data_IF_684906507016
#
_entry.id   IF_684906507016
#
_cell.length_a   1.000
_cell.length_b   1.000
_cell.length_c   1.000
_cell.angle_alpha   90.00
_cell.angle_beta   90.00
_cell.angle_gamma   90.00
#
_symmetry.space_group_name_H-M   'P 1'
#
loop_
_entity.id
_entity.type
_entity.pdbx_description
1 polymer ?
#
# COMPACT_ATOMS: atom_id res chain seq x y z
N UNK A 1 -6.77 -6.19 -43.58
CA UNK A 1 -5.90 -6.97 -42.33
C UNK A 1 -5.83 -5.61 -41.53
N UNK A 2 -6.50 -4.84 -40.83
CA UNK A 2 -5.44 -4.08 -39.78
C UNK A 2 -5.17 -4.46 -38.41
N UNK A 3 -3.91 -4.56 -38.30
CA UNK A 3 -3.30 -4.82 -37.15
C UNK A 3 -3.47 -3.77 -36.17
N UNK A 4 -4.22 -3.94 -35.33
CA UNK A 4 -4.27 -3.23 -34.09
C UNK A 4 -3.23 -3.46 -33.08
N UNK A 5 -2.30 -2.32 -33.42
CA UNK A 5 -1.40 -2.93 -31.94
C UNK A 5 -1.88 -2.65 -30.74
N UNK A 6 -2.18 -3.64 -29.81
CA UNK A 6 -2.59 -2.98 -28.46
C UNK A 6 -1.45 -2.18 -28.07
N UNK A 7 -2.02 -1.06 -27.84
CA UNK A 7 -0.99 0.37 -26.98
C UNK A 7 -0.86 -0.26 -25.66
N UNK A 8 0.21 -1.00 -25.21
CA UNK A 8 0.71 -1.61 -24.11
C UNK A 8 0.87 -0.07 -23.19
N UNK A 9 0.10 0.64 -22.23
CA UNK A 9 0.32 1.85 -21.64
C UNK A 9 1.68 0.74 -20.52
N UNK A 10 2.81 1.63 -20.90
CA UNK A 10 3.91 1.92 -20.27
C UNK A 10 3.28 2.29 -18.91
N UNK A 11 3.43 1.22 -17.81
CA UNK A 11 2.76 1.39 -16.12
C UNK A 11 4.18 1.71 -15.50
N UNK A 12 4.45 3.12 -15.67
CA UNK A 12 5.12 4.04 -14.92
C UNK A 12 4.73 4.39 -13.52
N UNK A 13 5.06 2.95 -12.90
CA UNK A 13 4.79 3.18 -10.97
C UNK A 13 6.02 3.36 -10.83
N UNK A 14 5.98 4.77 -9.98
CA UNK A 14 7.14 5.80 -9.98
C UNK A 14 7.15 4.67 -8.23
N UNK A 15 8.31 4.05 -7.68
CA UNK A 15 8.28 3.78 -6.37
C UNK A 15 9.51 4.81 -5.89
N UNK A 16 9.96 5.46 -6.54
CA UNK A 16 10.42 7.50 -5.89
C UNK A 16 9.35 8.18 -5.58
N UNK A 17 8.18 8.10 -6.19
CA UNK A 17 7.36 9.28 -6.03
C UNK A 17 6.13 8.77 -4.81
N UNK A 18 5.84 7.36 -4.54
CA UNK A 18 5.33 6.57 -3.47
C UNK A 18 6.47 6.65 -2.11
N UNK A 19 7.71 6.62 -1.94
CA UNK A 19 8.38 7.19 -0.91
C UNK A 19 8.18 8.73 -0.53
N UNK A 20 8.76 9.48 -1.80
CA UNK A 20 8.40 10.93 -1.62
C UNK A 20 7.23 10.83 -0.28
N UNK A 21 6.16 11.09 -1.14
CA UNK A 21 4.90 10.54 -0.81
C UNK A 21 4.70 10.50 0.76
N UNK A 22 5.20 9.53 0.87
CA UNK A 22 5.39 8.96 2.32
C UNK A 22 6.32 9.59 3.59
N UNK A 23 7.51 9.87 2.83
CA UNK A 23 7.91 11.01 4.02
C UNK A 23 7.39 12.32 4.02
N UNK A 24 6.91 12.63 2.89
CA UNK A 24 6.15 14.12 2.77
C UNK A 24 4.65 13.71 3.90
N UNK A 25 3.97 12.87 4.24
CA UNK A 25 2.93 12.70 4.81
C UNK A 25 2.92 11.46 6.07
N UNK A 26 3.91 10.99 6.60
CA UNK A 26 4.07 9.95 7.22
C UNK A 26 3.82 10.38 8.76
N UNK A 27 3.79 11.92 9.17
CA UNK A 27 3.25 11.92 10.28
C UNK A 27 2.47 13.07 10.21
N UNK A 28 1.51 13.31 9.05
CA UNK A 28 0.28 14.36 8.99
C UNK A 28 0.09 13.65 8.01
N UNK A 29 -1.84 13.26 8.21
CA UNK A 29 -2.70 13.32 7.18
C UNK A 29 -2.65 14.24 6.23
N UNK A 30 -2.31 13.62 4.50
CA UNK A 30 -2.98 14.81 3.64
C UNK A 30 -4.42 14.64 3.59
N UNK A 31 -4.18 16.20 3.58
CA UNK A 31 -5.90 16.78 3.98
C UNK A 31 -6.46 16.73 2.21
N UNK A 32 -5.97 15.91 1.29
CA UNK A 32 -6.58 15.68 -0.07
C UNK A 32 -7.58 14.54 -0.12
N UNK A 33 -7.23 13.85 1.12
CA UNK A 33 -8.26 12.66 1.22
C UNK A 33 -9.13 12.42 2.86
N UNK A 34 -9.89 11.67 2.73
CA UNK A 34 -10.67 10.91 3.40
C UNK A 34 -9.30 10.72 4.53
N UNK A 35 -9.04 11.12 6.14
CA UNK A 35 -8.35 10.55 6.98
C UNK A 35 -9.26 9.38 8.09
N UNK A 36 -8.71 8.64 8.40
CA UNK A 36 -9.54 7.27 9.48
C UNK A 36 -8.72 7.11 10.94
N UNK A 37 -9.26 8.15 11.52
CA UNK A 37 -8.45 8.20 13.40
C UNK A 37 -8.13 7.11 13.79
N UNK A 38 -7.71 6.77 14.29
CA UNK A 38 -7.38 5.90 15.94
C UNK A 38 -8.23 5.82 16.52
N UNK A 39 -9.35 4.50 16.74
CA UNK A 39 -10.37 4.76 17.56
C UNK A 39 -10.34 3.55 18.51
N UNK A 40 -10.30 3.28 19.26
CA UNK A 40 -10.50 1.71 20.01
C UNK A 40 -9.38 0.65 19.33
N UNK A 41 -8.22 1.62 19.15
CA UNK A 41 -7.05 0.33 18.24
C UNK A 41 -7.93 0.60 16.98
N UNK A 42 -8.62 0.63 16.35
CA UNK A 42 -8.88 0.26 15.39
C UNK A 42 -8.89 1.82 14.13
N UNK A 43 -8.42 1.19 13.04
CA UNK A 43 -8.25 2.49 12.26
C UNK A 43 -7.99 1.48 10.56
N UNK A 44 -8.79 2.38 9.56
CA UNK A 44 -8.35 2.27 8.26
C UNK A 44 -7.06 2.66 7.62
N UNK A 45 -6.28 3.55 8.00
CA UNK A 45 -5.70 4.40 7.82
C UNK A 45 -4.31 4.03 7.15
N UNK A 46 -3.98 3.03 8.29
CA UNK A 46 -2.66 2.28 7.52
C UNK A 46 -2.54 1.74 6.15
N UNK A 47 -4.03 1.11 5.71
CA UNK A 47 -4.10 1.04 4.46
C UNK A 47 -4.20 2.40 3.05
N UNK A 48 -5.30 3.10 4.21
CA UNK A 48 -5.75 4.34 3.16
C UNK A 48 -4.24 5.19 2.88
N UNK A 49 -3.42 5.02 3.67
CA UNK A 49 -2.37 5.68 3.83
C UNK A 49 -1.35 4.96 2.53
N UNK A 50 -1.20 3.93 2.62
CA UNK A 50 0.15 3.11 1.82
C UNK A 50 -0.96 3.06 0.12
N UNK A 51 -2.14 3.43 0.33
CA UNK A 51 -2.94 3.59 -0.99
C UNK A 51 -2.76 4.91 -1.51
N UNK A 52 -2.70 5.64 -0.90
CA UNK A 52 -2.56 7.49 -1.46
C UNK A 52 -0.69 6.82 -1.81
N UNK A 53 0.30 6.19 -1.47
CA UNK A 53 1.57 6.33 -1.80
C UNK A 53 1.92 5.59 -3.26
N UNK A 54 1.31 4.25 -3.19
CA UNK A 54 1.08 3.50 -4.28
C UNK A 54 0.33 4.22 -5.45
N UNK A 55 -0.72 4.91 -5.00
CA UNK A 55 -1.42 6.18 -5.99
C UNK A 55 -0.82 7.13 -6.59
N UNK A 56 -0.26 7.99 -5.81
CA UNK A 56 1.05 8.71 -5.79
C UNK A 56 2.08 8.26 -7.15
N UNK A 57 2.71 7.15 -6.63
CA UNK A 57 3.25 6.39 -7.43
C UNK A 57 3.03 5.79 -8.75
N UNK A 58 2.14 6.64 -9.34
CA UNK A 58 1.14 6.34 -10.41
C UNK A 58 0.24 4.61 -11.08
N UNK A 59 0.35 3.89 -9.63
CA UNK A 59 -0.78 2.52 -9.55
C UNK A 59 -1.62 3.58 -9.99
N UNK A 60 -2.41 2.64 -11.25
CA UNK A 60 -3.51 2.60 -11.85
C UNK A 60 -4.38 2.06 -10.92
N UNK A 61 -5.33 2.90 -10.77
CA UNK A 61 -6.93 2.39 -9.85
C UNK A 61 -7.60 0.94 -10.75
N UNK A 62 -8.04 0.15 -10.00
CA UNK A 62 -8.98 -0.69 -10.30
C UNK A 62 -10.08 -0.79 -9.89
N UNK A 63 -11.28 -0.57 -10.90
CA UNK A 63 -12.71 -0.41 -10.63
C UNK A 63 -13.48 -1.92 -11.02
N UNK A 64 -12.84 -3.22 -11.03
CA UNK A 64 -13.17 -4.36 -11.18
C UNK A 64 -14.16 -4.66 -10.36
N UNK A 65 -15.15 -5.38 -10.74
CA UNK A 65 -16.06 -5.40 -9.26
C UNK A 65 -15.63 -6.56 -8.39
N UNK A 66 -14.23 -7.80 -8.57
CA UNK A 66 -14.26 -8.67 -8.02
C UNK A 66 -13.61 -7.98 -6.80
N UNK A 67 -12.30 -7.74 -6.89
CA UNK A 67 -11.71 -6.51 -5.96
C UNK A 67 -11.00 -5.44 -6.00
N UNK A 68 -11.66 -4.90 -6.58
CA UNK A 68 -11.36 -3.27 -6.68
C UNK A 68 -10.39 -2.67 -5.85
N UNK A 69 -9.55 -1.72 -6.29
CA UNK A 69 -8.77 -1.16 -5.39
C UNK A 69 -9.18 0.78 -6.01
N UNK A 70 -9.78 1.60 -5.78
CA UNK A 70 -10.10 2.49 -6.05
C UNK A 70 -10.19 3.58 -4.73
N UNK A 71 -9.88 5.21 -5.06
CA UNK A 71 -10.71 6.38 -4.45
C UNK A 71 -11.15 7.17 -5.36
N UNK A 72 -12.42 7.30 -4.88
CA UNK A 72 -13.36 8.71 -5.83
C UNK A 72 -13.57 9.95 -4.69
N UNK A 73 -13.17 11.14 -5.19
CA UNK A 73 -13.74 12.40 -4.46
C UNK A 73 -14.66 12.66 -4.81
N UNK A 74 -15.38 13.06 -4.15
CA UNK A 74 -17.22 12.92 -3.80
C UNK A 74 -16.67 15.00 -3.77
N UNK A 75 -18.21 15.95 -3.70
CA UNK A 75 -17.96 17.48 -3.73
C UNK A 75 -17.04 18.22 -2.28
N UNK A 76 -17.35 17.06 -1.95
CA UNK A 76 -16.15 17.37 -0.76
C UNK A 76 -15.67 16.19 0.02
N UNK A 77 -15.10 16.12 1.23
CA UNK A 77 -14.65 14.65 2.00
C UNK A 77 -15.24 13.96 2.54
N UNK A 78 -16.21 14.74 2.96
CA UNK A 78 -17.21 13.63 3.84
C UNK A 78 -18.19 12.88 2.88
N UNK A 79 -18.01 13.04 1.32
CA UNK A 79 -18.50 12.03 0.31
C UNK A 79 -17.70 11.39 -0.62
N UNK A 80 -16.31 11.68 0.21
CA UNK A 80 -15.73 10.52 -0.91
C UNK A 80 -15.71 9.14 -0.90
N UNK A 81 -15.45 8.45 -1.74
CA UNK A 81 -15.99 6.72 -1.56
C UNK A 81 -14.89 5.98 -2.05
N UNK A 82 -14.62 4.97 -1.40
CA UNK A 82 -13.39 4.09 -1.47
C UNK A 82 -13.70 2.60 -1.77
N UNK A 83 -12.69 1.87 -2.25
CA UNK A 83 -12.97 0.26 -2.29
C UNK A 83 -12.40 -0.08 -0.76
N UNK A 84 -12.79 -1.22 -0.60
CA UNK A 84 -12.66 -2.24 0.98
C UNK A 84 -10.77 -2.46 0.77
N UNK A 85 -10.07 -2.96 -0.39
CA UNK A 85 -8.61 -2.53 -0.73
C UNK A 85 -8.29 -0.88 -0.68
N UNK A 86 -8.73 -0.26 -0.95
CA UNK A 86 -8.20 1.00 -0.59
C UNK A 86 -7.65 1.52 1.26
N UNK A 87 -8.55 0.65 2.14
CA UNK A 87 -8.68 1.40 3.14
C UNK A 87 -9.10 0.33 4.15
N UNK A 88 -8.57 -1.29 4.12
CA UNK A 88 -8.13 -2.44 4.78
C UNK A 88 -6.87 -3.08 4.38
N UNK A 89 -6.45 -3.07 5.49
CA UNK A 89 -4.66 -3.56 5.32
C UNK A 89 -4.89 -5.12 4.83
N UNK A 90 -6.24 -6.20 5.51
CA UNK A 90 -6.12 -7.18 4.72
C UNK A 90 -6.74 -7.24 3.24
N UNK A 91 -7.58 -6.68 2.93
CA UNK A 91 -8.18 -6.45 1.68
C UNK A 91 -7.36 -6.11 0.38
N UNK A 92 -6.31 -4.99 1.09
CA UNK A 92 -5.34 -4.50 0.13
C UNK A 92 -4.14 -5.46 0.05
N UNK A 93 -3.55 -6.64 0.97
CA UNK A 93 -2.96 -7.55 0.92
C UNK A 93 -2.96 -8.60 0.08
N UNK A 94 -4.48 -8.66 -0.45
CA UNK A 94 -4.82 -9.77 -1.01
C UNK A 94 -5.33 -9.71 -2.10
N UNK A 95 -5.62 -7.89 -2.37
CA UNK A 95 -5.99 -7.54 -3.56
C UNK A 95 -4.32 -7.70 -4.71
N UNK A 96 -2.90 -7.37 -3.65
CA UNK A 96 -1.93 -7.29 -4.36
C UNK A 96 -1.59 -8.14 -4.66
N UNK A 97 -1.33 -9.40 -3.37
CA UNK A 97 -0.85 -10.92 -3.96
C UNK A 97 -1.69 -11.69 -5.50
N UNK A 98 -3.04 -11.65 -5.25
CA UNK A 98 -4.10 -12.05 -6.18
C UNK A 98 -3.69 -11.90 -7.77
N UNK A 99 -3.40 -9.70 -8.08
CA UNK A 99 -2.90 -9.49 -9.11
C UNK A 99 -1.87 -9.80 -9.46
N UNK A 100 -0.96 -10.24 -8.57
CA UNK A 100 0.25 -11.12 -8.61
C UNK A 100 0.56 -12.80 -9.46
N UNK A 101 -0.67 -13.13 -8.28
CA UNK A 101 -0.48 -15.00 -9.26
C UNK A 101 -1.54 -14.69 -10.17
N UNK A 102 -2.24 -13.75 -10.71
CA UNK A 102 -3.03 -13.90 -11.97
C UNK A 102 -2.07 -13.03 -13.30
N UNK A 103 -1.04 -12.54 -12.96
CA UNK A 103 -0.18 -11.67 -13.53
C UNK A 103 -1.17 -10.45 -14.16
N UNK A 104 -1.68 -9.89 -13.37
CA UNK A 104 -2.27 -8.49 -13.65
C UNK A 104 -1.93 -7.79 -14.22
N UNK A 105 -2.36 -6.64 -14.60
CA UNK A 105 -1.56 -5.33 -15.57
C UNK A 105 -1.77 -4.47 -14.70
N UNK A 106 -2.88 -4.48 -13.58
CA UNK A 106 -2.62 -3.69 -12.48
C UNK A 106 -1.70 -3.79 -11.15
N UNK A 107 -1.19 -3.09 -10.40
CA UNK A 107 -0.45 -3.18 -9.20
C UNK A 107 -0.50 -4.28 -8.78
N UNK A 108 0.55 -4.93 -8.74
CA UNK A 108 0.95 -6.50 -8.29
C UNK A 108 1.70 -6.49 -7.16
N UNK A 109 1.34 -7.41 -5.81
CA UNK A 109 2.02 -7.67 -4.71
C UNK A 109 3.50 -8.91 -4.98
N UNK A 110 4.54 -9.17 -4.91
CA UNK A 110 5.05 -10.42 -4.61
C UNK A 110 5.45 -10.64 -3.69
N UNK A 111 5.20 -11.94 -3.28
CA UNK A 111 5.80 -12.14 -1.66
C UNK A 111 7.13 -12.69 -1.47
N UNK A 112 8.17 -12.02 -0.99
CA UNK A 112 9.39 -12.62 -0.78
C UNK A 112 9.88 -13.25 0.66
N UNK A 113 10.60 -14.42 0.95
CA UNK A 113 10.60 -14.93 2.04
C UNK A 113 12.11 -14.11 2.58
N UNK A 114 13.39 -13.73 2.04
CA UNK A 114 14.10 -12.89 2.61
C UNK A 114 14.10 -11.40 2.32
N UNK A 115 14.12 -10.99 3.90
CA UNK A 115 13.50 -9.12 4.07
C UNK A 115 14.88 -8.38 3.45
N UNK A 116 15.97 -8.98 3.20
CA UNK A 116 17.17 -8.31 2.50
C UNK A 116 16.69 -7.94 0.81
N UNK A 117 15.84 -8.54 0.22
CA UNK A 117 15.47 -8.51 -0.97
C UNK A 117 14.78 -7.26 -1.54
N UNK A 118 13.89 -6.77 -0.20
CA UNK A 118 13.10 -5.42 -0.13
C UNK A 118 14.27 -3.89 -0.67
N UNK A 119 13.29 -3.57 -0.90
CA UNK A 119 14.06 -2.20 -1.83
C UNK A 119 12.86 -0.76 -1.73
N UNK A 120 13.77 0.38 -1.25
CA UNK A 120 12.64 1.74 -0.99
C UNK A 120 11.29 1.40 -1.48
N UNK A 121 9.93 1.50 -1.26
CA UNK A 121 8.44 1.33 -1.51
C UNK A 121 8.17 0.08 -2.04
N UNK A 122 8.55 -0.87 -1.29
CA UNK A 122 8.17 -1.97 -0.70
C UNK A 122 6.99 -2.05 0.39
N UNK A 123 6.43 -2.81 0.25
CA UNK A 123 5.88 -3.29 1.53
C UNK A 123 5.68 -3.81 2.57
N UNK A 124 5.49 -3.24 4.08
CA UNK A 124 5.72 -4.94 4.96
C UNK A 124 3.76 -4.78 5.46
N UNK A 125 3.80 -6.25 5.33
CA UNK A 125 2.37 -5.99 5.98
C UNK A 125 2.25 -6.97 7.59
N UNK A 126 1.16 -6.79 8.64
CA UNK A 126 1.52 -7.69 9.88
C UNK A 126 0.65 -8.44 9.52
N UNK A 127 0.71 -9.41 10.21
CA UNK A 127 -0.31 -10.53 10.49
C UNK A 127 -0.22 -10.70 11.97
N UNK A 128 -1.43 -11.56 12.46
CA UNK A 128 -1.74 -11.85 13.71
C UNK A 128 -1.96 -13.35 14.10
N UNK A 129 -2.08 -14.01 14.94
CA UNK A 129 -2.29 -15.74 15.26
C UNK A 129 -3.21 -16.38 14.83
N UNK A 130 -4.28 -14.97 14.64
CA UNK A 130 -5.85 -15.73 14.17
C UNK A 130 -5.08 -16.26 12.11
N UNK A 131 -4.12 -15.46 11.70
CA UNK A 131 -4.08 -15.01 9.96
C UNK A 131 -4.95 -13.74 9.58
N UNK A 132 -5.16 -12.46 10.28
CA UNK A 132 -5.63 -11.75 9.97
C UNK A 132 -4.04 -10.82 9.69
N UNK A 133 -4.13 -10.27 8.34
CA UNK A 133 -3.33 -8.80 7.81
C UNK A 133 -4.38 -7.95 8.40
N UNK A 134 -3.48 -7.09 9.33
CA UNK A 134 -3.65 -6.15 10.38
C UNK A 134 -3.02 -4.77 10.24
N UNK A 135 -2.13 -4.75 9.61
CA UNK A 135 -1.15 -3.37 9.16
C UNK A 135 -0.64 -3.53 8.02
N UNK A 136 -0.57 -2.18 7.80
CA UNK A 136 0.46 -2.33 6.06
C UNK A 136 1.35 -0.97 6.59
N UNK A 137 2.80 -0.96 5.98
CA UNK A 137 3.67 -0.19 6.14
C UNK A 137 4.67 0.27 4.67
N UNK A 138 4.95 1.27 4.22
CA UNK A 138 6.20 0.95 3.18
C UNK A 138 7.61 1.33 3.88
N UNK A 139 8.13 0.61 2.90
CA UNK A 139 9.82 0.49 3.29
C UNK A 139 10.24 2.49 2.45
N UNK A 140 11.26 2.81 3.55
CA UNK A 140 10.64 4.41 2.74
C UNK A 140 12.81 4.73 3.08
N UNK A 141 13.52 3.72 3.78
CA UNK A 141 14.98 3.86 3.93
C UNK A 141 15.43 2.48 4.76
N UNK A 142 16.51 2.43 4.49
CA UNK A 142 17.37 1.45 5.33
C UNK A 142 18.55 1.62 6.41
N UNK A 143 18.61 1.14 7.45
CA UNK A 143 19.87 1.08 8.17
C UNK A 143 20.30 0.55 8.51
N UNK A 144 21.74 0.24 8.40
CA UNK A 144 22.64 -1.28 8.52
C UNK A 144 22.22 -2.56 7.69
N UNK A 145 21.24 -2.26 6.81
CA UNK A 145 20.97 -3.35 5.90
C UNK A 145 19.59 -3.61 6.49
N UNK A 146 18.49 -3.40 7.84
CA UNK A 146 18.04 -3.48 7.79
C UNK A 146 16.53 -2.37 6.94
N UNK A 147 15.07 -2.67 7.13
CA UNK A 147 14.53 -1.56 6.08
C UNK A 147 13.95 -0.85 7.11
N UNK A 148 13.67 0.66 7.17
CA UNK A 148 12.98 1.59 7.76
C UNK A 148 11.57 2.06 7.33
N UNK A 149 10.93 1.58 8.22
CA UNK A 149 9.10 2.21 7.52
C UNK A 149 9.13 3.16 7.99
N UNK A 150 7.79 3.70 7.18
CA UNK A 150 7.15 5.03 7.01
C UNK A 150 5.39 4.38 7.18
N UNK A 151 4.52 4.73 8.14
CA UNK A 151 2.74 4.27 8.48
C UNK A 151 2.26 5.56 9.24
N UNK A 152 1.09 5.18 8.62
CA UNK A 152 0.06 5.65 9.64
C UNK A 152 -0.48 4.62 10.60
N UNK A 153 -1.45 5.18 11.87
CA UNK A 153 -2.15 4.44 12.89
C UNK A 153 -0.83 3.61 13.97
N UNK A 154 -0.15 4.24 14.29
CA UNK A 154 0.08 5.47 14.61
C UNK A 154 1.05 6.04 13.24
N UNK A 155 1.27 7.81 13.01
CA UNK A 155 2.12 8.34 12.58
C UNK A 155 3.51 8.26 12.94
N UNK A 156 4.03 7.79 11.88
CA UNK A 156 5.34 7.75 11.88
C UNK A 156 6.46 7.39 11.00
N UNK A 157 7.84 8.09 10.69
CA UNK A 157 8.21 8.00 9.71
C UNK A 157 9.74 7.48 9.82
N UNK A 158 10.76 6.97 9.01
CA UNK A 158 11.46 6.27 9.08
C UNK A 158 12.26 5.21 10.76
N UNK A 159 11.19 4.36 10.59
CA UNK A 159 11.35 3.75 12.01
C UNK A 159 11.86 2.42 11.81
N UNK A 160 11.93 1.44 12.98
CA UNK A 160 12.69 -0.03 12.57
C UNK A 160 10.87 -0.77 12.51
N UNK A 161 10.53 -1.55 12.01
CA UNK A 161 9.13 -2.21 12.05
C UNK A 161 8.97 -3.40 13.07
N UNK A 162 10.26 -3.99 13.15
CA UNK A 162 10.13 -5.15 14.19
C UNK A 162 9.43 -4.98 15.48
N UNK A 163 9.77 -3.48 16.64
CA UNK A 163 9.68 -2.98 16.71
C UNK A 163 8.64 -2.25 17.34
N UNK A 164 7.50 -1.98 16.07
CA UNK A 164 6.66 -1.11 16.06
C UNK A 164 5.41 -1.94 16.40
N UNK A 165 5.45 -3.36 16.42
CA UNK A 165 4.10 -4.07 16.13
C UNK A 165 4.25 -5.47 16.84
N UNK A 166 3.22 -6.07 17.37
CA UNK A 166 3.37 -7.35 17.59
C UNK A 166 2.79 -7.93 17.13
N UNK A 167 3.53 -8.42 15.79
CA UNK A 167 2.92 -9.17 15.03
C UNK A 167 3.35 -10.74 15.52
N UNK A 168 2.43 -11.94 14.62
CA UNK A 168 3.25 -13.18 14.76
C UNK A 168 4.09 -13.46 13.35
N UNK A 169 3.38 -12.57 12.25
CA UNK A 169 4.00 -12.96 10.96
C UNK A 169 4.13 -12.11 10.25
N UNK A 170 5.10 -11.39 9.55
CA UNK A 170 5.65 -10.24 8.62
C UNK A 170 5.60 -10.54 7.34
N UNK A 171 4.45 -10.20 6.47
CA UNK A 171 4.66 -10.24 4.60
C UNK A 171 5.61 -9.25 4.00
N UNK A 172 6.66 -9.79 3.56
CA UNK A 172 7.58 -8.87 2.69
C UNK A 172 7.02 -8.35 1.48
N UNK A 173 6.66 -7.60 0.64
CA UNK A 173 5.97 -7.52 -0.50
C UNK A 173 6.51 -6.50 -1.55
N UNK A 174 7.21 -7.08 -2.80
CA UNK A 174 7.45 -6.67 -3.07
C UNK A 174 6.70 -5.86 -4.48
N UNK A 175 6.91 -4.36 -4.54
CA UNK A 175 5.73 -3.88 -5.49
C UNK A 175 6.24 -3.91 -7.04
N UNK A 176 5.20 -4.75 -8.31
CA UNK A 176 5.20 -4.36 -9.46
C UNK A 176 4.02 -4.05 -10.15
N UNK A 177 4.42 -3.82 -11.66
CA UNK A 177 3.28 -3.21 -12.17
C UNK A 177 3.57 -4.27 -14.09
#
# INVERSE_FOLDING_TARGET
MYYIFPFQRENKYSRTSAVKYALTYGLTPNPNYRYFPLINDKSGDCANFISQCLFTGNAPMDFNKVRPWWYKKGLNRALDTWSISWSVAHSLYYYLRENAEKNSSYTKGIEITNKKELEVGDLIFFQDKKGLIFHSTIVTNFSNGEPLITQHSPQAVNIPYIKSWPAFKYHYVKIRI
#
